data_IF_837875206449
#
_entry.id   IF_837875206449
#
_cell.length_a   1.000
_cell.length_b   1.000
_cell.length_c   1.000
_cell.angle_alpha   90.00
_cell.angle_beta   90.00
_cell.angle_gamma   90.00
#
_symmetry.space_group_name_H-M   'P 1'
#
loop_
_entity.id
_entity.type
_entity.pdbx_description
1 polymer ?
#
# COMPACT_ATOMS: atom_id res chain seq x y z
N UNK A 1 -5.11 -16.25 -2.35
CA UNK A 1 -4.53 -17.12 -3.04
C UNK A 1 -3.75 -17.01 -3.76
N UNK A 2 -4.02 -16.88 -5.24
CA UNK A 2 -3.27 -16.78 -5.96
C UNK A 2 -2.18 -15.44 -6.37
N UNK A 3 -2.57 -14.49 -5.48
CA UNK A 3 -2.12 -13.17 -5.56
C UNK A 3 -0.84 -13.20 -5.55
N UNK A 4 -0.77 -14.13 -4.18
CA UNK A 4 0.12 -14.51 -3.33
C UNK A 4 0.97 -15.60 -3.80
N UNK A 5 0.42 -16.26 -4.54
CA UNK A 5 1.42 -17.33 -5.34
C UNK A 5 2.17 -16.25 -6.45
N UNK A 6 1.51 -15.49 -7.16
CA UNK A 6 2.26 -14.73 -8.19
C UNK A 6 3.43 -14.21 -7.73
N UNK A 7 2.85 -13.70 -6.65
CA UNK A 7 4.15 -13.20 -5.63
C UNK A 7 5.08 -13.79 -5.32
N UNK A 8 5.27 -15.13 -4.79
CA UNK A 8 6.31 -16.53 -4.46
C UNK A 8 7.00 -16.58 -5.83
N UNK A 9 6.29 -16.39 -6.88
CA UNK A 9 7.02 -17.21 -7.96
C UNK A 9 7.76 -16.56 -8.26
N UNK A 10 7.19 -14.94 -8.50
CA UNK A 10 8.20 -13.71 -8.92
C UNK A 10 9.33 -13.58 -8.10
N UNK A 11 9.11 -13.66 -6.59
CA UNK A 11 10.20 -13.27 -5.64
C UNK A 11 11.25 -14.79 -5.96
N UNK A 12 11.19 -15.95 -5.86
CA UNK A 12 11.94 -17.14 -6.00
C UNK A 12 12.94 -16.34 -7.45
N UNK A 13 12.51 -16.64 -8.77
CA UNK A 13 12.88 -15.73 -10.20
C UNK A 13 14.02 -14.89 -10.06
N UNK A 14 13.66 -13.54 -9.12
CA UNK A 14 14.23 -12.69 -9.14
C UNK A 14 15.34 -12.76 -7.83
N UNK A 15 15.01 -13.10 -6.96
CA UNK A 15 16.25 -13.66 -5.53
C UNK A 15 16.77 -14.53 -6.24
N UNK A 16 16.69 -15.48 -7.30
CA UNK A 16 17.68 -16.57 -7.90
C UNK A 16 18.66 -15.36 -8.88
N UNK A 17 18.70 -14.54 -9.37
CA UNK A 17 18.89 -14.03 -10.48
C UNK A 17 19.92 -12.63 -9.41
N UNK A 18 19.88 -12.15 -8.43
CA UNK A 18 20.29 -11.24 -7.64
C UNK A 18 21.02 -12.01 -7.27
N UNK A 19 21.09 -13.34 -6.17
CA UNK A 19 22.21 -14.01 -5.58
C UNK A 19 23.23 -14.57 -6.73
N UNK A 20 23.33 -14.32 -7.95
CA UNK A 20 23.72 -15.12 -8.85
C UNK A 20 25.13 -13.99 -9.25
N UNK A 21 24.37 -12.40 -9.38
CA UNK A 21 25.04 -11.25 -9.36
C UNK A 21 26.01 -10.81 -8.20
N UNK A 22 25.53 -10.59 -7.33
CA UNK A 22 25.81 -10.11 -5.81
C UNK A 22 26.44 -10.88 -5.40
N UNK A 23 26.84 -12.19 -5.72
CA UNK A 23 27.80 -13.38 -5.32
C UNK A 23 27.72 -13.15 -3.13
N UNK A 24 26.81 -13.08 -2.65
CA UNK A 24 26.65 -13.05 -1.23
C UNK A 24 25.42 -13.53 -0.90
N UNK A 25 25.07 -13.88 0.51
CA UNK A 25 23.59 -13.70 1.20
C UNK A 25 22.92 -12.10 1.31
N UNK A 26 21.66 -12.45 0.99
CA UNK A 26 20.52 -11.53 0.91
C UNK A 26 19.68 -11.29 2.52
N UNK A 27 19.66 -10.08 2.55
CA UNK A 27 18.74 -10.05 4.02
C UNK A 27 17.28 -10.05 3.28
N UNK A 28 16.80 -9.99 3.96
CA UNK A 28 14.93 -10.08 3.95
C UNK A 28 14.51 -8.64 3.08
N UNK A 29 14.72 -8.10 3.39
CA UNK A 29 14.43 -6.84 2.66
C UNK A 29 14.57 -6.64 1.35
N UNK A 30 16.20 -7.03 0.76
CA UNK A 30 16.70 -6.75 -0.19
C UNK A 30 15.69 -8.40 -1.28
N UNK A 31 15.60 -9.18 -0.40
CA UNK A 31 14.39 -10.32 -1.00
C UNK A 31 13.84 -9.86 -1.31
N UNK A 32 12.39 -9.10 -0.93
CA UNK A 32 11.60 -8.53 -1.09
C UNK A 32 11.17 -7.57 -1.83
N UNK A 33 12.43 -6.45 -2.07
CA UNK A 33 12.61 -5.31 -2.79
C UNK A 33 12.91 -5.83 -4.66
N UNK A 34 13.57 -6.65 -4.30
CA UNK A 34 14.28 -7.44 -5.82
C UNK A 34 12.87 -8.25 -6.22
N UNK A 35 12.37 -8.94 -5.15
CA UNK A 35 11.00 -9.40 -5.64
C UNK A 35 9.47 -8.49 -6.62
N UNK A 36 9.74 -7.39 -6.13
CA UNK A 36 8.82 -6.38 -6.70
C UNK A 36 9.80 -5.11 -7.18
N UNK A 37 10.65 -5.48 -8.01
CA UNK A 37 11.37 -4.54 -8.94
C UNK A 37 11.04 -4.66 -10.36
N UNK A 38 10.37 -3.28 -11.32
CA UNK A 38 10.53 -3.75 -12.32
C UNK A 38 11.84 -4.29 -13.25
N UNK A 39 11.42 -5.19 -14.10
CA UNK A 39 12.39 -6.19 -14.99
C UNK A 39 13.71 -5.44 -15.13
N UNK A 40 13.02 -4.00 -15.82
CA UNK A 40 14.50 -3.08 -16.56
C UNK A 40 15.52 -3.01 -15.42
N UNK A 41 15.28 -2.65 -14.10
CA UNK A 41 16.15 -2.16 -13.27
C UNK A 41 16.73 -3.11 -12.36
N UNK A 42 16.18 -4.46 -12.66
CA UNK A 42 17.43 -5.48 -11.98
C UNK A 42 19.05 -5.37 -11.53
N UNK A 43 18.97 -5.05 -13.39
CA UNK A 43 20.94 -4.74 -13.74
C UNK A 43 21.39 -3.17 -13.34
N UNK A 44 20.39 -2.40 -13.01
CA UNK A 44 20.80 -1.01 -12.49
C UNK A 44 21.33 -0.92 -11.02
N UNK A 45 20.27 -1.94 -9.82
CA UNK A 45 20.32 -2.08 -8.79
C UNK A 45 21.70 -1.82 -8.01
N UNK A 46 22.57 -2.61 -9.12
CA UNK A 46 23.70 -3.36 -8.79
C UNK A 46 25.40 -2.46 -8.84
N UNK A 47 24.82 -1.50 -9.40
CA UNK A 47 25.88 -0.73 -9.80
C UNK A 47 26.10 0.97 -9.09
N UNK A 48 25.41 1.33 -8.52
CA UNK A 48 25.72 2.25 -7.74
C UNK A 48 25.06 2.63 -6.49
N UNK A 49 25.41 3.09 -4.92
CA UNK A 49 24.77 3.45 -3.84
C UNK A 49 23.74 4.61 -3.44
N UNK A 50 23.26 5.27 -5.47
CA UNK A 50 21.79 6.32 -5.22
C UNK A 50 21.18 6.07 -6.31
N UNK A 51 20.98 5.21 -6.36
CA UNK A 51 19.89 5.20 -8.04
C UNK A 51 18.37 5.02 -7.60
N UNK A 52 17.59 5.76 -8.02
CA UNK A 52 16.35 5.25 -8.09
C UNK A 52 15.56 4.37 -8.48
N UNK A 53 14.90 3.06 -7.68
CA UNK A 53 14.43 2.20 -8.09
C UNK A 53 12.76 1.90 -8.54
N UNK A 54 12.40 1.58 -9.01
CA UNK A 54 10.48 1.51 -9.44
C UNK A 54 10.48 -0.21 -9.31
N UNK A 55 9.41 0.30 -8.20
CA UNK A 55 8.98 -1.32 -7.35
C UNK A 55 7.64 -1.21 -7.87
N UNK A 56 7.16 -2.42 -8.07
CA UNK A 56 5.43 -2.49 -8.10
C UNK A 56 4.78 -2.99 -7.02
N UNK A 57 4.25 -2.92 -5.52
CA UNK A 57 3.74 -3.07 -4.70
C UNK A 57 2.43 -3.68 -4.80
N UNK A 58 2.20 -4.87 -4.12
CA UNK A 58 1.07 -5.72 -4.24
C UNK A 58 -0.01 -5.25 -3.65
N UNK A 59 0.01 -3.92 -3.29
CA UNK A 59 -1.14 -3.12 -2.38
C UNK A 59 -1.29 -2.22 -2.16
N UNK A 60 -2.41 -0.68 -1.94
CA UNK A 60 -2.13 0.30 -1.49
C UNK A 60 -3.40 0.31 -0.42
N UNK A 61 -3.23 1.05 0.70
CA UNK A 61 -4.23 1.24 1.64
C UNK A 61 -4.17 2.51 1.62
N UNK A 62 -5.62 3.31 2.40
CA UNK A 62 -5.62 4.43 2.02
C UNK A 62 -6.51 4.49 3.77
N UNK A 63 -6.43 6.16 4.21
CA UNK A 63 -6.91 6.39 5.47
C UNK A 63 -7.95 7.84 5.20
N UNK A 64 -9.08 7.66 5.92
CA UNK A 64 -10.18 9.03 5.67
C UNK A 64 -9.92 9.87 5.27
N UNK A 65 -8.38 10.75 5.94
CA UNK A 65 -8.50 12.19 5.97
C UNK A 65 -7.82 12.27 4.61
N UNK A 66 -6.33 11.66 4.39
CA UNK A 66 -5.87 11.79 2.58
C UNK A 66 -6.38 11.10 1.95
N UNK A 67 -7.51 10.05 1.87
CA UNK A 67 -7.40 9.28 1.40
C UNK A 67 -8.52 10.05 0.02
N UNK A 68 -9.12 11.11 0.78
CA UNK A 68 -9.98 11.69 -0.20
C UNK A 68 -9.57 12.64 -1.12
N UNK A 69 -8.13 12.90 -1.11
CA UNK A 69 -7.22 13.57 -1.91
C UNK A 69 -6.60 12.74 -2.83
N UNK A 70 -6.45 11.30 -2.09
CA UNK A 70 -5.87 10.45 -3.72
C UNK A 70 -7.06 9.77 -4.08
N UNK A 71 -8.21 10.12 -3.75
CA UNK A 71 -9.62 9.02 -4.82
C UNK A 71 -9.37 10.29 -5.58
N UNK A 72 -9.51 11.57 -5.53
CA UNK A 72 -10.03 12.88 -6.04
C UNK A 72 -9.12 12.89 -7.07
N UNK A 73 -7.56 12.51 -6.75
CA UNK A 73 -6.38 12.56 -7.80
C UNK A 73 -6.60 11.54 -8.33
N UNK A 74 -6.71 9.93 -8.20
CA UNK A 74 -7.14 9.01 -9.11
C UNK A 74 -7.98 9.21 -10.19
N UNK A 75 -9.19 10.12 -9.86
CA UNK A 75 -10.30 10.42 -10.56
C UNK A 75 -9.67 10.90 -11.70
N UNK A 76 -8.73 12.19 -11.52
CA UNK A 76 -8.29 12.84 -12.99
C UNK A 76 -7.32 11.87 -13.41
N UNK A 77 -6.97 11.15 -13.27
CA UNK A 77 -6.24 9.90 -14.34
C UNK A 77 -7.53 9.18 -15.24
N UNK A 78 -8.98 9.62 -14.96
CA UNK A 78 -9.60 9.07 -16.28
C UNK A 78 -9.75 7.31 -16.51
N UNK A 79 -9.28 6.72 -15.31
CA UNK A 79 -9.25 5.38 -15.47
C UNK A 79 -10.48 4.92 -14.51
N UNK A 80 -10.95 3.61 -15.52
CA UNK A 80 -11.77 2.90 -14.78
C UNK A 80 -12.12 1.64 -13.53
N UNK A 81 -10.84 1.51 -13.56
CA UNK A 81 -10.26 0.69 -12.12
C UNK A 81 -9.29 0.92 -11.34
N UNK A 82 -8.91 0.94 -10.54
CA UNK A 82 -7.65 0.56 -9.67
C UNK A 82 -6.59 -0.70 -10.53
N UNK A 83 -5.41 -0.29 -10.49
CA UNK A 83 -4.88 -0.95 -11.16
C UNK A 83 -4.19 -2.43 -10.17
N UNK A 84 -4.58 -1.99 -9.01
CA UNK A 84 -4.03 -3.25 -7.52
C UNK A 84 -5.17 -3.09 -7.14
N UNK A 85 -4.90 -3.78 -5.71
CA UNK A 85 -6.00 -4.26 -4.21
C UNK A 85 -5.64 -2.74 -3.71
N UNK A 86 -6.73 -1.81 -3.45
CA UNK A 86 -6.60 -1.12 -2.79
C UNK A 86 -7.78 -0.94 -1.56
N UNK A 87 -7.36 -0.67 -0.88
CA UNK A 87 -8.46 -0.16 0.40
C UNK A 87 -8.65 0.80 0.90
N UNK A 88 -9.52 1.48 1.50
CA UNK A 88 -10.10 2.92 2.13
C UNK A 88 -10.07 2.23 3.91
N UNK A 89 -9.99 3.10 4.51
CA UNK A 89 -9.93 2.80 5.95
C UNK A 89 -10.23 3.48 6.77
N UNK A 90 -11.90 3.84 7.44
CA UNK A 90 -12.24 5.02 8.20
C UNK A 90 -12.05 5.09 9.85
N UNK A 91 -10.86 5.56 10.34
CA UNK A 91 -10.55 5.38 11.76
C UNK A 91 -10.26 6.60 12.04
N UNK A 92 -9.41 7.62 11.22
CA UNK A 92 -8.65 8.55 11.74
C UNK A 92 -9.73 10.00 11.98
N UNK A 93 -11.06 9.80 11.56
CA UNK A 93 -11.79 11.24 11.50
C UNK A 93 -12.70 10.82 12.86
N UNK A 94 -12.65 9.65 13.99
CA UNK A 94 -12.96 9.13 14.91
C UNK A 94 -12.22 9.45 16.18
N UNK A 95 -12.76 10.62 16.87
CA UNK A 95 -11.99 11.14 17.92
C UNK A 95 -12.30 10.26 19.21
N UNK A 96 -11.26 9.90 19.90
CA UNK A 96 -11.36 8.99 21.02
C UNK A 96 -11.81 10.10 22.25
N UNK A 97 -12.63 10.28 22.51
CA UNK A 97 -13.34 11.34 23.40
C UNK A 97 -13.87 10.69 24.69
N UNK A 98 -14.55 10.09 24.67
CA UNK A 98 -15.50 9.63 25.70
C UNK A 98 -15.60 8.13 25.31
N UNK A 99 -16.79 7.30 24.28
CA UNK A 99 -16.59 5.76 24.21
C UNK A 99 -16.63 5.62 22.67
N UNK A 100 -16.06 4.39 22.67
CA UNK A 100 -16.34 3.96 20.73
C UNK A 100 -17.82 4.14 20.42
N UNK A 101 -18.46 3.82 20.99
CA UNK A 101 -20.07 3.60 20.08
C UNK A 101 -20.75 4.85 19.74
N UNK A 102 -20.28 6.04 20.83
CA UNK A 102 -20.61 7.55 21.11
C UNK A 102 -19.98 8.29 20.12
N UNK A 103 -18.05 8.19 20.20
CA UNK A 103 -17.79 8.82 19.17
C UNK A 103 -17.55 8.58 18.15
N UNK A 104 -17.83 6.73 17.57
CA UNK A 104 -18.01 6.73 16.12
C UNK A 104 -19.71 7.47 15.50
N UNK A 105 -20.31 7.31 16.24
CA UNK A 105 -21.82 7.75 15.72
C UNK A 105 -21.46 9.28 15.29
N UNK A 106 -21.16 10.10 16.62
CA UNK A 106 -20.49 10.99 16.23
C UNK A 106 -19.70 11.72 14.96
N UNK A 107 -18.77 10.73 14.86
CA UNK A 107 -18.01 11.24 13.17
C UNK A 107 -18.61 10.64 12.32
N UNK A 108 -19.56 9.54 12.09
CA UNK A 108 -20.55 9.37 11.24
C UNK A 108 -21.51 10.76 10.66
N UNK A 109 -21.95 11.16 12.09
CA UNK A 109 -23.18 12.17 11.52
C UNK A 109 -21.92 13.78 11.14
N UNK A 110 -20.86 13.39 11.66
CA UNK A 110 -20.45 14.90 11.70
C UNK A 110 -19.67 15.13 9.85
N UNK A 111 -18.89 14.08 9.80
CA UNK A 111 -17.90 13.70 8.50
C UNK A 111 -19.04 12.68 7.77
N UNK A 112 -20.23 12.82 7.75
CA UNK A 112 -21.10 11.76 6.57
C UNK A 112 -20.76 12.33 5.51
N UNK A 113 -20.80 13.67 4.56
CA UNK A 113 -20.23 13.25 3.60
C UNK A 113 -19.07 12.84 2.55
N UNK A 114 -17.92 13.07 4.04
CA UNK A 114 -16.67 12.55 3.37
C UNK A 114 -16.95 10.82 3.46
N UNK A 115 -17.92 10.24 4.22
CA UNK A 115 -17.65 8.48 4.47
C UNK A 115 -18.46 8.29 3.02
N UNK A 116 -19.50 9.30 2.99
CA UNK A 116 -20.41 8.86 1.30
C UNK A 116 -19.26 9.07 0.25
N UNK A 117 -18.68 9.97 0.00
CA UNK A 117 -17.79 10.14 -1.01
C UNK A 117 -16.59 8.84 -1.38
N UNK A 118 -15.83 8.80 -0.09
CA UNK A 118 -15.40 7.75 0.21
C UNK A 118 -16.11 6.40 -0.27
N UNK A 119 -17.09 5.50 0.49
CA UNK A 119 -17.70 4.57 0.13
C UNK A 119 -18.18 4.58 -1.45
N UNK A 120 -18.50 5.57 -2.55
CA UNK A 120 -18.91 5.66 -4.07
C UNK A 120 -18.33 5.79 -4.29
N UNK A 121 -17.16 6.63 -4.40
CA UNK A 121 -15.81 6.54 -4.99
C UNK A 121 -15.14 4.51 -5.17
N UNK A 122 -15.21 4.43 -3.92
CA UNK A 122 -14.05 2.69 -4.06
C UNK A 122 -15.11 1.77 -4.68
N UNK A 123 -16.44 2.02 -4.12
CA UNK A 123 -17.66 1.18 -5.33
C UNK A 123 -17.25 1.25 -6.47
N UNK A 124 -17.21 2.51 -6.81
CA UNK A 124 -17.02 3.05 -8.76
C UNK A 124 -15.73 2.01 -8.97
N UNK A 125 -15.13 2.23 -8.33
CA UNK A 125 -13.34 2.52 -8.86
C UNK A 125 -12.66 0.66 -8.17
N UNK A 126 -13.27 0.17 -7.76
CA UNK A 126 -13.10 -1.25 -7.66
C UNK A 126 -12.27 -1.53 -6.11
N UNK A 127 -12.25 -0.44 -5.10
CA UNK A 127 -11.33 -0.23 -3.69
C UNK A 127 -12.60 -0.75 -2.50
N UNK A 128 -11.61 -1.68 -1.68
CA UNK A 128 -12.57 -1.69 -0.79
C UNK A 128 -12.73 -0.71 0.06
N UNK A 129 -13.79 -1.06 0.57
CA UNK A 129 -14.31 0.19 1.62
C UNK A 129 -14.30 -0.22 3.28
N UNK A 130 -13.38 -0.41 4.21
CA UNK A 130 -14.06 -0.40 5.55
C UNK A 130 -14.76 0.86 6.25
N UNK A 131 -15.97 0.25 6.80
CA UNK A 131 -16.46 1.34 7.32
C UNK A 131 -16.03 1.91 8.49
N UNK A 132 -16.60 3.23 9.23
CA UNK A 132 -16.21 3.89 10.65
C UNK A 132 -16.34 2.69 11.73
N UNK A 133 -15.55 2.98 12.21
CA UNK A 133 -16.15 2.03 13.75
C UNK A 133 -15.34 0.23 13.43
N UNK A 134 -14.33 0.13 11.56
CA UNK A 134 -13.83 -1.19 11.47
C UNK A 134 -12.75 -1.80 12.03
N UNK A 135 -11.71 -0.93 12.69
CA UNK A 135 -10.81 -0.82 13.50
C UNK A 135 -9.97 0.19 12.66
N UNK A 136 -8.87 0.22 14.01
CA UNK A 136 -7.21 1.01 12.95
C UNK A 136 -7.02 0.43 11.86
N UNK A 137 -6.91 1.28 11.10
CA UNK A 137 -6.39 0.99 9.37
C UNK A 137 -5.17 -0.09 9.56
N UNK A 138 -4.08 0.27 10.33
CA UNK A 138 -2.75 -1.00 10.05
C UNK A 138 -3.54 -2.34 11.00
N UNK A 139 -4.13 -2.58 11.76
CA UNK A 139 -4.04 -3.43 12.71
C UNK A 139 -5.12 -4.31 11.59
N UNK A 140 -6.08 -3.52 11.20
CA UNK A 140 -7.14 -3.93 10.17
C UNK A 140 -6.27 -5.00 9.25
N UNK A 141 -5.25 -4.00 8.51
CA UNK A 141 -4.32 -4.61 6.94
C UNK A 141 -3.84 -5.57 7.66
N UNK A 142 -2.70 -5.59 9.00
CA UNK A 142 -2.11 -6.77 9.58
C UNK A 142 -2.74 -8.01 9.37
N UNK A 143 -4.14 -7.93 9.65
CA UNK A 143 -5.38 -9.05 10.23
C UNK A 143 -5.73 -9.78 9.21
N UNK A 144 -5.84 -8.79 7.85
CA UNK A 144 -6.59 -9.47 6.92
C UNK A 144 -5.83 -9.84 5.54
N UNK A 145 -5.08 -8.51 5.48
CA UNK A 145 -4.25 -8.73 3.56
C UNK A 145 -2.62 -9.11 3.91
N UNK A 146 -1.94 -8.91 5.40
CA UNK A 146 -0.41 -9.21 5.47
C UNK A 146 -0.09 -10.24 5.03
N UNK A 147 0.81 -10.68 4.19
CA UNK A 147 1.93 -11.89 4.03
C UNK A 147 3.22 -11.63 4.37
N UNK A 148 3.92 -12.86 4.49
CA UNK A 148 5.40 -12.72 4.68
C UNK A 148 5.82 -12.77 3.03
N UNK A 149 6.54 -11.94 2.94
CA UNK A 149 7.40 -10.88 1.79
C UNK A 149 6.58 -10.62 0.72
N UNK A 150 5.67 -9.75 0.99
CA UNK A 150 4.78 -8.89 0.37
C UNK A 150 5.41 -7.03 0.37
N UNK A 151 4.59 -6.35 -0.12
CA UNK A 151 5.20 -4.78 -0.35
C UNK A 151 3.94 -4.14 -0.24
N UNK A 152 3.39 -3.10 0.15
CA UNK A 152 2.92 -2.39 0.43
C UNK A 152 2.65 -0.81 0.78
N UNK A 153 1.79 -0.11 -0.18
CA UNK A 153 2.30 1.55 0.36
C UNK A 153 1.32 1.99 1.24
N UNK A 154 0.77 2.74 1.49
CA UNK A 154 -0.10 3.52 2.40
C UNK A 154 0.03 4.96 2.68
N UNK A 155 -0.80 5.54 2.80
CA UNK A 155 -1.13 7.18 2.87
C UNK A 155 -1.04 7.44 4.37
N UNK A 156 -0.37 7.00 5.15
CA UNK A 156 -0.13 6.99 7.24
C UNK A 156 1.26 7.06 7.22
N UNK A 157 1.85 7.91 8.01
CA UNK A 157 3.08 7.83 8.73
C UNK A 157 3.19 6.24 9.16
N UNK A 158 2.38 5.30 9.87
CA UNK A 158 2.04 4.61 10.69
C UNK A 158 1.66 3.17 9.97
N UNK A 159 1.72 3.13 8.63
CA UNK A 159 1.74 2.20 7.37
C UNK A 159 2.47 0.90 7.89
N UNK A 160 4.02 1.69 8.36
CA UNK A 160 5.08 0.21 8.88
C UNK A 160 4.04 -0.95 9.89
N UNK A 161 3.05 -0.12 10.84
CA UNK A 161 2.82 -1.79 11.97
C UNK A 161 2.27 -2.49 10.80
N UNK A 162 1.64 -2.59 9.43
CA UNK A 162 1.10 -3.28 9.15
C UNK A 162 2.00 -4.48 8.23
N UNK A 163 3.40 -4.32 8.80
CA UNK A 163 4.70 -5.48 8.33
C UNK A 163 5.17 -6.05 9.26
N UNK A 164 4.45 -6.41 10.68
CA UNK A 164 5.06 -7.14 11.61
C UNK A 164 5.04 -8.46 10.80
N UNK A 165 4.21 -9.11 10.01
CA UNK A 165 3.95 -10.73 9.53
C UNK A 165 5.02 -10.38 8.69
N UNK A 166 6.32 -9.81 8.86
CA UNK A 166 7.08 -9.70 7.43
C UNK A 166 6.69 -9.53 6.39
N UNK A 167 6.16 -9.09 5.91
CA UNK A 167 5.82 -7.70 4.81
C UNK A 167 6.60 -6.17 4.66
N UNK A 168 7.02 -5.85 3.54
CA UNK A 168 7.61 -4.69 3.45
C UNK A 168 6.23 -3.58 3.58
N UNK A 169 5.72 -2.67 4.63
CA UNK A 169 4.92 -1.77 4.63
C UNK A 169 5.34 -0.09 4.54
N UNK A 170 5.12 0.54 4.06
CA UNK A 170 5.82 2.01 3.60
C UNK A 170 4.76 3.42 3.67
N UNK A 171 5.07 4.35 4.18
CA UNK A 171 4.26 5.61 4.40
C UNK A 171 4.29 6.22 3.07
N UNK A 172 3.82 7.10 2.22
CA UNK A 172 3.81 7.50 1.36
C UNK A 172 2.99 8.88 1.31
N UNK A 173 3.15 9.69 0.05
CA UNK A 173 2.49 10.61 0.05
C UNK A 173 1.62 10.24 -1.04
N UNK A 174 0.34 11.44 -1.02
CA UNK A 174 -1.05 10.95 -1.70
C UNK A 174 -0.93 10.90 -2.80
N UNK A 175 0.22 11.42 -3.98
CA UNK A 175 0.64 11.06 -5.28
C UNK A 175 1.39 10.12 -5.43
N UNK A 176 2.23 9.60 -4.81
CA UNK A 176 2.35 8.41 -5.05
C UNK A 176 1.54 7.12 -5.04
N UNK A 177 0.54 7.10 -4.29
CA UNK A 177 -0.21 6.09 -4.10
C UNK A 177 -1.56 6.36 -5.46
N UNK A 178 -1.76 7.51 -5.72
CA UNK A 178 -2.73 7.17 -6.60
C UNK A 178 -2.02 7.23 -8.26
N UNK A 179 -0.99 7.56 -8.25
CA UNK A 179 -0.13 6.84 -9.57
C UNK A 179 -0.03 5.51 -9.16
N UNK A 180 0.57 4.98 -8.38
CA UNK A 180 0.25 3.43 -8.19
C UNK A 180 -0.87 2.71 -8.53
N UNK A 181 -2.05 3.28 -7.94
CA UNK A 181 -3.54 2.76 -8.38
C UNK A 181 -3.64 3.03 -9.41
N UNK A 182 -3.03 4.02 -10.33
CA UNK A 182 -3.30 3.85 -11.86
C UNK A 182 -2.24 3.19 -12.75
N UNK A 183 -1.29 2.20 -11.66
CA UNK A 183 -0.61 1.12 -12.40
C UNK A 183 1.12 1.99 -12.96
N UNK A 184 1.15 2.75 -12.16
CA UNK A 184 2.63 3.64 -12.24
C UNK A 184 3.34 2.59 -11.71
N UNK A 185 4.56 2.48 -11.43
CA UNK A 185 5.58 1.70 -10.81
C UNK A 185 5.73 3.08 -9.17
N UNK A 186 6.26 2.49 -8.08
CA UNK A 186 6.41 3.89 -7.15
C UNK A 186 7.64 3.55 -6.86
N UNK A 187 8.38 5.34 -7.20
CA UNK A 187 9.87 5.20 -7.29
C UNK A 187 10.37 5.66 -6.12
N UNK A 188 11.34 4.74 -5.40
CA UNK A 188 11.97 4.77 -4.41
C UNK A 188 13.88 5.54 -4.75
N UNK A 189 13.83 6.11 -4.09
CA UNK A 189 15.27 6.66 -3.94
C UNK A 189 16.18 5.12 -3.17
N UNK A 190 16.70 4.54 -3.62
CA UNK A 190 17.66 3.49 -2.48
C UNK A 190 18.50 3.63 -2.18
N UNK A 191 18.97 3.93 -0.73
CA UNK A 191 19.83 4.31 -0.14
C UNK A 191 20.25 2.75 0.78
N UNK A 192 21.44 2.38 0.68
CA UNK A 192 22.20 1.54 1.31
C UNK A 192 23.41 2.02 2.09
#
# INVERSE_FOLDING_TARGET
PEMVEKVYGKLEKNISKFKTTLQRPLTLTEKILAGHLEDEFLDKLLDEKKNYVFLRPDRVALQDVTGQMVMLQFMQAGLKSVALPTTVHCDHLIQARTEGKSDTKLAMYENNEVYKFLETASSKYGAGFWNPGSGIIHQVVLENYAFPGGLMIGTDSHTPNAGGLGMIAVGVGGLDAAETMAGMPWELLYQI
#
